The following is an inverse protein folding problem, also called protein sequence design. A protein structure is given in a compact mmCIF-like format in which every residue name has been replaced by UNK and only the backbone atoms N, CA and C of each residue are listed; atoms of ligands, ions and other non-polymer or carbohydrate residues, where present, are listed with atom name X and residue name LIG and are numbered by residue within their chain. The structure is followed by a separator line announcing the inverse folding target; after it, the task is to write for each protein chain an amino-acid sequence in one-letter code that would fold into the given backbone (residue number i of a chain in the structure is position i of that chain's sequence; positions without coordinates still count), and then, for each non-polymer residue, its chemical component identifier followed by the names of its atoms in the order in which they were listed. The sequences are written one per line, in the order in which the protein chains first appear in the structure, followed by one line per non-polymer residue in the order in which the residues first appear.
data_IF_536335004291
#
_entry.id   IF_536335004291
#
_cell.length_a   1.000
_cell.length_b   1.000
_cell.length_c   1.000
_cell.angle_alpha   90.00
_cell.angle_beta   90.00
_cell.angle_gamma   90.00
#
_symmetry.space_group_name_H-M   'P 1'
#
loop_
_entity.id
_entity.type
_entity.pdbx_description
1 polymer ?
#
# COMPACT_ATOMS: atom_id res chain seq x y z
N UNK A 1 -12.41 15.93 2.41
CA UNK A 1 -11.27 15.34 3.62
C UNK A 1 -10.06 16.11 2.67
N UNK A 2 -9.21 17.45 3.11
CA UNK A 2 -7.84 17.46 2.98
C UNK A 2 -6.90 18.11 3.53
N UNK A 3 -6.23 17.03 4.01
CA UNK A 3 -5.47 17.11 5.38
C UNK A 3 -3.60 16.74 5.10
N UNK A 4 -2.86 17.11 5.76
CA UNK A 4 -1.19 16.98 5.14
C UNK A 4 -1.10 14.88 4.84
N UNK A 5 -0.36 14.93 3.63
CA UNK A 5 -0.03 13.42 3.30
C UNK A 5 0.96 12.99 4.57
N UNK A 6 0.55 12.18 4.99
CA UNK A 6 1.67 11.51 6.01
C UNK A 6 2.83 11.02 5.66
N UNK A 7 2.46 10.18 4.75
CA UNK A 7 4.23 9.53 3.69
C UNK A 7 3.43 8.95 2.45
N UNK A 8 4.56 8.95 1.42
CA UNK A 8 4.42 8.34 -0.20
C UNK A 8 5.11 7.14 -0.11
N UNK A 9 3.95 6.27 -0.18
CA UNK A 9 4.35 4.80 -0.14
C UNK A 9 3.80 4.28 -1.91
N UNK A 10 4.90 3.72 -2.24
CA UNK A 10 4.41 3.00 -3.64
C UNK A 10 5.58 2.20 -4.20
N UNK A 11 4.96 1.39 -5.31
CA UNK A 11 5.79 -0.04 -6.04
C UNK A 11 7.35 0.62 -6.79
N UNK A 12 8.19 -0.55 -6.49
CA UNK A 12 9.61 -0.31 -7.06
C UNK A 12 9.43 0.30 -8.08
N UNK A 13 8.52 0.45 -9.11
CA UNK A 13 9.07 1.59 -10.28
C UNK A 13 9.10 2.52 -10.04
N UNK A 14 8.85 3.17 -8.88
CA UNK A 14 8.81 4.59 -8.61
C UNK A 14 10.09 4.74 -8.11
N UNK A 15 10.77 4.15 -7.71
CA UNK A 15 12.24 4.23 -7.32
C UNK A 15 13.02 5.13 -8.59
N UNK A 16 12.73 6.44 -8.48
CA UNK A 16 13.21 7.71 -10.11
C UNK A 16 13.29 8.63 -9.46
N UNK A 17 14.75 9.53 -9.82
CA UNK A 17 15.16 10.31 -9.23
C UNK A 17 14.13 11.44 -9.10
N UNK A 18 12.95 11.75 -10.02
CA UNK A 18 12.10 12.70 -10.53
C UNK A 18 11.28 12.21 -9.53
N UNK A 19 11.06 11.25 -9.01
CA UNK A 19 9.79 11.07 -7.84
C UNK A 19 10.38 11.42 -6.73
N UNK A 20 11.77 11.33 -5.79
CA UNK A 20 12.04 12.10 -4.84
C UNK A 20 11.86 13.33 -5.02
N UNK A 21 12.69 13.93 -5.86
CA UNK A 21 12.16 14.91 -6.10
C UNK A 21 10.82 15.85 -6.21
N UNK A 22 9.49 15.12 -6.54
CA UNK A 22 8.05 15.52 -6.46
C UNK A 22 8.05 15.49 -5.41
N UNK A 23 8.29 14.32 -4.65
CA UNK A 23 8.13 14.28 -3.23
C UNK A 23 8.44 15.15 -2.26
N UNK A 24 10.34 15.47 -2.64
CA UNK A 24 11.13 16.49 -1.55
C UNK A 24 10.19 17.91 -1.76
N UNK A 25 9.70 18.17 -2.84
CA UNK A 25 9.07 19.46 -3.17
C UNK A 25 7.54 19.99 -2.34
N UNK A 26 7.13 18.05 -1.72
CA UNK A 26 5.91 18.36 -0.80
C UNK A 26 6.33 18.64 0.65
N UNK A 27 7.63 18.38 1.18
CA UNK A 27 8.28 18.16 2.54
C UNK A 27 7.88 16.64 2.63
N UNK A 28 7.81 15.39 2.46
CA UNK A 28 7.61 14.27 2.59
C UNK A 28 9.08 13.75 2.08
N UNK A 29 10.16 14.08 2.20
CA UNK A 29 11.47 13.36 1.64
C UNK A 29 11.81 12.23 2.82
N UNK A 30 11.36 12.26 4.32
CA UNK A 30 11.65 11.41 5.43
C UNK A 30 10.92 10.55 5.60
N UNK A 31 9.61 10.56 4.82
CA UNK A 31 8.32 9.50 4.27
C UNK A 31 8.10 8.87 3.28
N UNK A 32 9.02 8.45 2.72
CA UNK A 32 9.12 7.93 1.55
C UNK A 32 9.39 6.29 1.91
N UNK A 33 8.25 5.63 1.58
CA UNK A 33 8.38 4.12 1.31
C UNK A 33 8.52 3.50 0.00
N UNK A 34 9.15 3.37 -0.55
CA UNK A 34 9.40 3.06 -1.69
C UNK A 34 10.17 1.81 -1.61
N UNK A 35 9.98 0.72 -2.38
CA UNK A 35 11.37 -0.62 -2.66
C UNK A 35 12.33 -0.04 -3.34
N UNK A 36 13.32 0.10 -3.14
CA UNK A 36 14.68 -0.04 -3.96
C UNK A 36 14.82 -0.76 -5.31
N UNK A 37 15.13 -0.31 -6.40
CA UNK A 37 15.23 -1.39 -7.55
C UNK A 37 16.73 -2.31 -7.46
N UNK A 38 16.19 -3.42 -7.64
CA UNK A 38 17.36 -4.27 -7.84
C UNK A 38 18.77 -3.89 -8.15
N UNK A 39 18.59 -3.10 -9.05
CA UNK A 39 19.82 -2.04 -9.78
C UNK A 39 19.77 -0.66 -9.19
N UNK A 40 19.61 -0.41 -8.14
CA UNK A 40 19.96 0.19 -7.42
C UNK A 40 21.18 0.79 -6.94
N UNK A 41 21.96 1.62 -7.03
CA UNK A 41 23.17 1.99 -6.46
C UNK A 41 22.97 3.33 -5.38
N UNK A 42 24.19 3.10 -4.48
CA UNK A 42 24.16 4.35 -3.47
C UNK A 42 24.34 5.88 -3.78
N UNK A 43 23.66 6.43 -3.33
CA UNK A 43 24.19 8.22 -3.99
C UNK A 43 25.23 8.36 -3.40
N UNK A 44 26.13 9.21 -4.69
CA UNK A 44 27.43 9.71 -4.18
C UNK A 44 27.83 10.19 -2.41
N UNK A 45 26.44 10.78 -1.74
CA UNK A 45 26.73 10.97 -0.80
C UNK A 45 26.59 10.21 0.55
N UNK A 46 26.20 9.10 0.16
CA UNK A 46 25.63 7.87 0.85
C UNK A 46 26.18 7.63 2.57
N UNK A 47 27.59 7.82 2.38
CA UNK A 47 28.45 7.54 3.18
C UNK A 47 28.75 8.82 4.15
N UNK A 48 28.92 9.89 3.76
CA UNK A 48 28.46 10.81 4.65
C UNK A 48 27.11 11.67 4.93
N UNK A 49 25.92 11.93 4.04
CA UNK A 49 24.53 12.21 3.95
C UNK A 49 23.52 11.43 3.25
N UNK A 50 23.21 10.22 4.20
CA UNK A 50 22.62 9.50 3.52
C UNK A 50 20.94 10.02 3.43
N UNK A 51 21.03 10.24 2.05
CA UNK A 51 19.19 9.98 1.72
C UNK A 51 18.33 8.67 2.38
N UNK A 52 17.37 9.36 2.08
CA UNK A 52 16.30 8.33 2.46
C UNK A 52 16.62 7.01 1.65
N UNK A 53 16.77 6.74 0.49
CA UNK A 53 16.98 5.88 -0.69
C UNK A 53 18.54 5.02 -0.06
N UNK A 54 19.27 6.03 0.13
CA UNK A 54 20.52 5.03 0.68
C UNK A 54 20.24 4.30 2.26
N UNK A 55 19.59 4.31 3.43
CA UNK A 55 19.53 4.01 4.00
C UNK A 55 18.38 2.93 3.87
N UNK A 56 17.62 3.21 2.65
CA UNK A 56 16.71 1.96 2.57
C UNK A 56 17.62 1.11 2.10
N UNK A 57 18.83 1.16 1.20
CA UNK A 57 19.31 0.23 0.28
C UNK A 57 20.03 0.09 1.31
N UNK A 58 20.95 0.64 2.32
CA UNK A 58 22.04 -0.34 3.44
C UNK A 58 21.27 -1.41 4.95
N UNK A 59 19.75 -0.79 4.98
CA UNK A 59 18.73 -1.55 5.23
C UNK A 59 18.46 -2.83 4.84
N UNK A 60 18.56 -3.00 3.43
CA UNK A 60 18.74 -3.99 2.31
C UNK A 60 19.63 -4.97 3.01
N UNK A 61 20.80 -4.08 2.46
CA UNK A 61 22.13 -5.20 2.55
C UNK A 61 22.40 -5.35 3.78
N UNK A 62 21.78 -4.85 5.07
CA UNK A 62 22.39 -5.46 6.53
C UNK A 62 21.45 -6.65 6.62
N UNK A 63 20.12 -5.67 6.54
CA UNK A 63 19.01 -7.32 7.34
C UNK A 63 18.50 -7.86 6.29
N UNK A 64 18.34 -7.84 5.18
CA UNK A 64 17.60 -8.06 3.67
C UNK A 64 16.21 -7.77 3.60
N UNK A 65 15.93 -7.99 2.36
CA UNK A 65 14.67 -6.99 1.67
C UNK A 65 13.54 -7.38 2.48
N UNK A 66 13.40 -8.42 3.22
CA UNK A 66 12.06 -8.69 3.31
C UNK A 66 11.97 -8.17 5.11
N UNK A 67 12.96 -7.79 5.93
CA UNK A 67 13.20 -7.20 6.96
C UNK A 67 13.06 -6.32 6.97
N UNK A 68 13.95 -5.46 5.80
CA UNK A 68 13.31 -3.96 5.22
C UNK A 68 11.41 -3.36 5.17
N UNK A 69 10.98 -4.70 4.53
CA UNK A 69 9.55 -4.54 4.08
C UNK A 69 8.85 -4.16 5.13
N UNK A 70 8.89 -4.70 6.19
CA UNK A 70 8.11 -5.36 7.70
C UNK A 70 8.62 -4.39 8.42
N UNK A 71 9.77 -3.79 8.32
CA UNK A 71 10.48 -2.16 9.13
C UNK A 71 9.96 -1.16 8.90
N UNK A 72 9.26 -1.24 7.03
CA UNK A 72 9.14 0.12 6.64
C UNK A 72 7.87 0.35 6.63
N UNK A 73 6.47 -0.63 7.06
CA UNK A 73 5.33 -0.77 6.86
C UNK A 73 4.71 -1.24 5.74
N UNK A 74 5.85 -1.61 4.53
CA UNK A 74 5.30 -1.77 3.42
C UNK A 74 4.39 -2.71 3.26
N UNK A 75 4.05 -3.56 4.27
CA UNK A 75 2.84 -4.87 3.97
C UNK A 75 1.75 -4.04 3.72
N UNK A 76 1.32 -2.92 4.01
CA UNK A 76 0.12 -1.95 3.90
C UNK A 76 -0.24 -1.97 2.41
N UNK A 77 0.71 -1.37 1.53
CA UNK A 77 0.79 -1.42 -0.02
C UNK A 77 0.28 -3.23 -0.35
N UNK A 78 0.64 -4.27 -0.03
CA UNK A 78 0.37 -5.38 -0.17
C UNK A 78 -1.19 -5.63 0.34
N UNK A 79 -1.84 -5.46 1.10
CA UNK A 79 -2.97 -5.05 1.70
C UNK A 79 -4.06 -4.18 1.15
N UNK A 80 -3.68 -3.16 0.36
CA UNK A 80 -4.42 -2.24 -0.73
C UNK A 80 -4.55 -3.10 -1.65
N UNK A 81 -3.32 -3.45 -2.71
CA UNK A 81 -3.45 -4.43 -3.67
C UNK A 81 -4.27 -5.66 -3.77
N UNK A 82 -4.22 -6.69 -2.60
CA UNK A 82 -5.33 -7.47 -2.31
C UNK A 82 -6.88 -6.80 -2.38
N UNK A 83 -6.81 -5.55 -1.99
CA UNK A 83 -8.50 -5.52 -1.57
C UNK A 83 -8.63 -4.69 -3.36
N UNK A 84 -7.66 -4.12 -3.93
CA UNK A 84 -8.49 -3.60 -5.19
C UNK A 84 -8.35 -5.03 -6.30
N UNK A 85 -7.48 -6.25 -6.19
CA UNK A 85 -7.64 -7.19 -6.49
C UNK A 85 -8.99 -7.80 -6.29
N UNK A 86 -9.31 -7.83 -5.26
CA UNK A 86 -10.82 -8.47 -5.09
C UNK A 86 -12.06 -7.61 -5.44
N UNK A 87 -11.92 -6.74 -5.59
CA UNK A 87 -12.45 -5.57 -5.55
C UNK A 87 -13.01 -5.52 -7.36
N UNK A 88 -11.76 -5.37 -8.11
CA UNK A 88 -12.05 -6.13 -9.39
C UNK A 88 -12.35 -7.31 -10.21
N UNK A 89 -12.34 -8.17 -9.21
CA UNK A 89 -12.16 -9.51 -9.54
C UNK A 89 -14.17 -9.61 -9.51
N UNK A 90 -14.51 -9.29 -8.50
CA UNK A 90 -15.87 -9.33 -8.33
C UNK A 90 -16.61 -8.43 -8.86
N UNK A 91 -16.52 -6.93 -9.16
CA UNK A 91 -17.17 -5.89 -9.50
C UNK A 91 -16.55 -5.49 -10.82
N UNK A 92 -15.52 -5.63 -11.08
CA UNK A 92 -15.17 -5.43 -12.49
C UNK A 92 -13.71 -4.51 -12.38
N UNK A 93 -13.19 -3.94 -13.47
CA UNK A 93 -12.06 -3.66 -14.26
C UNK A 93 -12.33 -1.67 -14.05
N UNK A 94 -13.44 -1.56 -14.50
CA UNK A 94 -14.17 0.13 -15.16
C UNK A 94 -14.91 0.65 -13.95
N UNK A 95 -15.29 2.05 -14.12
CA UNK A 95 -15.94 2.21 -13.32
C UNK A 95 -17.01 3.32 -14.40
N UNK A 96 -18.48 2.98 -14.37
CA UNK A 96 -19.91 3.77 -15.34
C UNK A 96 -19.49 4.82 -15.47
N UNK A 97 -19.45 5.57 -14.18
CA UNK A 97 -19.83 6.72 -14.05
C UNK A 97 -18.14 7.39 -14.67
N UNK A 98 -18.96 8.68 -15.18
CA UNK A 98 -18.01 9.93 -16.07
C UNK A 98 -17.69 10.95 -15.18
N UNK A 99 -18.03 11.35 -14.03
CA UNK A 99 -18.26 12.45 -13.42
C UNK A 99 -17.40 11.83 -12.13
N UNK A 100 -16.15 12.67 -11.52
CA UNK A 100 -15.53 11.96 -10.10
C UNK A 100 -16.47 12.32 -9.00
N UNK A 101 -17.28 12.96 -9.07
CA UNK A 101 -18.29 12.91 -7.60
C UNK A 101 -19.46 11.55 -8.02
N UNK A 102 -19.25 11.01 -8.90
CA UNK A 102 -20.78 9.60 -9.51
C UNK A 102 -19.50 8.80 -9.28
N UNK A 103 -18.55 8.65 -9.51
CA UNK A 103 -17.43 7.59 -9.58
C UNK A 103 -17.03 7.24 -8.12
N UNK A 104 -16.65 8.72 -7.08
CA UNK A 104 -16.78 7.82 -5.78
C UNK A 104 -17.58 7.28 -5.14
N UNK A 105 -19.02 8.21 -5.48
CA UNK A 105 -20.21 7.31 -5.40
C UNK A 105 -20.77 5.32 -5.41
N UNK A 106 -19.78 5.32 -6.86
CA UNK A 106 -19.97 4.34 -7.20
C UNK A 106 -19.05 3.00 -6.48
N UNK A 107 -17.58 3.61 -6.15
CA UNK A 107 -16.68 2.60 -5.66
C UNK A 107 -16.97 2.67 -4.09
N UNK A 108 -18.03 3.72 -3.53
CA UNK A 108 -18.10 3.42 -2.39
C UNK A 108 -19.30 2.59 -1.99
N UNK A 109 -20.54 2.58 -2.46
CA UNK A 109 -21.05 1.37 -3.04
C UNK A 109 -20.73 0.34 -3.25
N UNK A 110 -19.84 -0.12 -4.45
CA UNK A 110 -19.32 -1.22 -4.81
C UNK A 110 -18.39 -1.81 -3.73
N UNK A 111 -17.63 -0.81 -2.57
CA UNK A 111 -17.10 -1.38 -1.45
C UNK A 111 -17.91 -2.00 -0.19
N UNK A 112 -18.76 -1.32 -0.30
CA UNK A 112 -19.81 -1.39 0.67
C UNK A 112 -20.39 -2.70 0.43
N UNK A 113 -20.85 -2.96 -0.62
CA UNK A 113 -21.48 -4.55 -1.01
C UNK A 113 -20.07 -5.72 -1.13
N UNK A 114 -19.03 -5.21 -1.37
CA UNK A 114 -17.67 -5.95 -1.17
C UNK A 114 -17.38 -6.76 0.06
N UNK A 115 -17.80 -5.34 1.20
CA UNK A 115 -17.31 -5.99 2.50
C UNK A 115 -18.59 -7.03 3.05
N UNK A 116 -19.80 -6.42 2.88
CA UNK A 116 -20.90 -7.38 3.33
C UNK A 116 -20.72 -9.08 2.94
N UNK A 117 -20.10 -9.16 1.34
CA UNK A 117 -20.37 -10.51 0.86
C UNK A 117 -19.23 -11.23 1.91
N UNK A 118 -17.74 -10.61 2.31
CA UNK A 118 -17.11 -10.80 3.37
C UNK A 118 -17.84 -11.34 4.58
N UNK A 119 -18.42 -10.48 5.49
CA UNK A 119 -19.42 -10.62 6.35
C UNK A 119 -20.09 -12.00 6.35
N UNK A 120 -21.10 -11.91 5.10
CA UNK A 120 -21.76 -13.58 5.29
C UNK A 120 -20.93 -14.87 4.78
N UNK A 121 -19.74 -14.85 4.33
CA UNK A 121 -18.98 -15.40 3.95
C UNK A 121 -18.35 -16.11 5.14
N UNK A 122 -18.27 -15.08 5.91
CA UNK A 122 -17.42 -15.82 7.03
C UNK A 122 -18.55 -17.31 7.66
N UNK A 123 -17.48 -18.25 8.30
CA UNK A 123 -18.16 -19.15 8.71
C UNK A 123 -18.50 -19.02 10.46
N UNK A 124 -20.12 -19.11 10.62
CA UNK A 124 -20.48 -18.48 12.17
C UNK A 124 -20.30 -19.48 13.08
N UNK A 125 -19.06 -18.61 13.85
CA UNK A 125 -18.59 -19.94 14.74
C UNK A 125 -19.35 -20.11 16.06
N UNK A 126 -20.51 -19.54 16.06
CA UNK A 126 -21.70 -19.65 16.80
C UNK A 126 -22.30 -20.80 16.72
N UNK A 127 -22.63 -21.81 15.32
CA UNK A 127 -23.74 -23.12 15.00
C UNK A 127 -22.83 -23.94 15.80
N UNK A 128 -21.48 -23.98 15.96
CA UNK A 128 -20.92 -25.29 16.92
C UNK A 128 -20.88 -25.26 18.40
N UNK A 129 -21.55 -24.17 19.08
CA UNK A 129 -21.72 -24.17 20.51
C UNK A 129 -22.96 -24.81 20.63
N UNK A 130 -24.10 -25.13 19.82
CA UNK A 130 -25.01 -25.68 19.95
C UNK A 130 -25.69 -26.96 20.10
N UNK A 131 -24.68 -27.72 19.40
CA UNK A 131 -24.21 -28.91 19.38
C UNK A 131 -23.80 -29.75 20.25
N UNK A 132 -23.08 -29.15 21.29
CA UNK A 132 -22.27 -29.80 22.52
C UNK A 132 -23.38 -30.02 24.23
N UNK A 133 -24.49 -29.53 23.55
CA UNK A 133 -25.88 -29.37 24.74
C UNK A 133 -26.61 -30.11 24.39
N UNK A 134 -27.17 -31.05 23.72
CA UNK A 134 -28.36 -32.54 23.65
C UNK A 134 -27.30 -34.00 23.86
#
# INVERSE_FOLDING_TARGET
MSGPVASFTADGAYDQDGVYGQVAARHLEDSVIVPPRSSAVPSDTAQAVPTMRDRHLQSIVERGRTAWQKAADYDWQALVEADISRFKRVIGDELRSRTDRHRATEVAIAVNALNQMLELGQPNMSAYLDHEME
#
